data_IF_478099398554
#
_entry.id   IF_478099398554
#
_cell.length_a   1.000
_cell.length_b   1.000
_cell.length_c   1.000
_cell.angle_alpha   90.00
_cell.angle_beta   90.00
_cell.angle_gamma   90.00
#
_symmetry.space_group_name_H-M   'P 1'
#
loop_
_entity.id
_entity.type
_entity.pdbx_description
1 polymer ?
#
# COMPACT_ATOMS: atom_id res chain seq x y z
N UNK A 1 -30.21 36.19 -14.32
CA UNK A 1 -30.70 34.80 -14.73
C UNK A 1 -30.47 34.43 -15.54
N UNK A 2 -28.65 34.27 -15.76
CA UNK A 2 -28.61 33.52 -17.14
C UNK A 2 -28.83 32.33 -17.65
N UNK A 3 -30.23 31.49 -18.64
CA UNK A 3 -30.24 30.45 -18.82
C UNK A 3 -28.94 29.65 -19.68
N UNK A 4 -29.00 28.75 -18.71
CA UNK A 4 -27.61 27.86 -19.50
C UNK A 4 -28.59 27.27 -20.57
N UNK A 5 -28.32 27.60 -22.05
CA UNK A 5 -29.50 27.27 -23.19
C UNK A 5 -28.69 26.06 -23.99
N UNK A 6 -28.74 24.94 -23.11
CA UNK A 6 -28.15 23.83 -23.96
C UNK A 6 -28.14 22.22 -23.28
N UNK A 7 -28.05 22.72 -21.97
CA UNK A 7 -27.71 21.42 -20.68
C UNK A 7 -29.07 20.73 -20.76
N UNK A 8 -29.89 20.87 -21.02
CA UNK A 8 -31.57 20.84 -20.06
C UNK A 8 -32.13 20.09 -21.37
N UNK A 9 -31.94 19.63 -22.89
CA UNK A 9 -32.70 19.53 -23.65
C UNK A 9 -32.88 18.00 -23.55
N UNK A 10 -34.07 17.08 -23.23
CA UNK A 10 -33.56 15.72 -22.70
C UNK A 10 -33.64 14.89 -24.15
N UNK A 11 -32.09 14.38 -24.39
CA UNK A 11 -31.65 13.70 -25.11
C UNK A 11 -33.00 12.76 -26.01
N UNK A 12 -33.25 12.13 -26.75
CA UNK A 12 -34.00 11.37 -27.84
C UNK A 12 -33.72 10.18 -27.41
N UNK A 13 -34.75 9.53 -27.25
CA UNK A 13 -34.08 7.83 -26.72
C UNK A 13 -33.32 7.41 -27.71
N UNK A 14 -33.71 7.43 -29.06
CA UNK A 14 -32.50 7.53 -30.34
C UNK A 14 -31.39 8.02 -29.77
N UNK A 15 -30.36 8.95 -29.37
CA UNK A 15 -29.42 9.45 -28.77
C UNK A 15 -28.94 8.33 -27.84
N UNK A 16 -29.78 7.97 -27.15
CA UNK A 16 -28.92 7.30 -25.67
C UNK A 16 -28.49 5.75 -26.33
N UNK A 17 -29.80 5.30 -26.89
CA UNK A 17 -29.31 3.95 -27.47
C UNK A 17 -28.45 3.95 -28.35
N UNK A 18 -28.07 4.64 -29.79
CA UNK A 18 -26.66 4.81 -30.40
C UNK A 18 -25.54 4.79 -29.95
N UNK A 19 -25.21 6.05 -28.47
CA UNK A 19 -24.15 5.89 -27.40
C UNK A 19 -24.54 4.34 -27.05
N UNK A 20 -25.26 4.03 -26.23
CA UNK A 20 -25.35 3.06 -25.92
C UNK A 20 -24.51 1.67 -26.82
N UNK A 21 -25.22 1.38 -27.86
CA UNK A 21 -24.92 0.52 -28.96
C UNK A 21 -22.96 1.02 -29.88
N UNK A 22 -23.37 2.44 -29.50
CA UNK A 22 -21.32 2.58 -30.00
C UNK A 22 -20.57 2.28 -29.23
N UNK A 23 -21.09 2.18 -27.92
CA UNK A 23 -20.01 2.49 -26.78
C UNK A 23 -19.83 0.04 -26.22
N UNK A 24 -21.04 -0.32 -26.42
CA UNK A 24 -21.07 -1.94 -26.59
C UNK A 24 -20.03 -2.05 -27.46
N UNK A 25 -20.40 -1.75 -29.18
CA UNK A 25 -19.35 -2.06 -29.89
C UNK A 25 -17.87 -1.58 -30.00
N UNK A 26 -17.91 -0.45 -29.39
CA UNK A 26 -16.15 -0.19 -29.12
C UNK A 26 -15.67 -1.08 -28.00
N UNK A 27 -16.41 -1.06 -26.72
CA UNK A 27 -15.86 -2.42 -25.88
C UNK A 27 -15.45 -3.66 -26.57
N UNK A 28 -16.47 -4.54 -27.54
CA UNK A 28 -16.59 -5.43 -27.41
C UNK A 28 -15.53 -5.52 -29.04
N UNK A 29 -15.21 -4.28 -30.10
CA UNK A 29 -14.37 -4.42 -30.39
C UNK A 29 -12.58 -4.25 -29.66
N UNK A 30 -13.02 -3.30 -29.04
CA UNK A 30 -11.72 -3.62 -28.13
C UNK A 30 -11.17 -4.89 -27.55
N UNK A 31 -12.05 -5.46 -27.12
CA UNK A 31 -11.65 -7.07 -26.73
C UNK A 31 -11.50 -7.95 -28.06
N UNK A 32 -11.96 -7.66 -28.79
CA UNK A 32 -11.39 -8.66 -29.99
C UNK A 32 -10.36 -8.17 -30.34
N UNK A 33 -9.61 -7.23 -30.56
CA UNK A 33 -8.48 -6.56 -30.73
C UNK A 33 -7.35 -7.18 -29.94
N UNK A 34 -7.83 -7.00 -28.62
CA UNK A 34 -7.20 -7.47 -27.39
C UNK A 34 -6.26 -9.53 -27.72
N UNK A 35 -7.43 -10.17 -27.79
CA UNK A 35 -8.10 -10.99 -28.47
C UNK A 35 -7.23 -11.88 -29.57
N UNK A 36 -7.39 -10.91 -30.14
CA UNK A 36 -6.16 -11.28 -31.45
C UNK A 36 -4.55 -10.60 -31.21
N UNK A 37 -4.54 -10.06 -30.66
CA UNK A 37 -3.47 -9.27 -30.47
C UNK A 37 -2.60 -10.70 -29.12
N UNK A 38 -3.10 -10.71 -28.52
CA UNK A 38 -2.82 -12.51 -27.56
C UNK A 38 -2.61 -13.43 -28.18
N UNK A 39 -3.47 -13.79 -29.38
CA UNK A 39 -2.80 -14.77 -30.21
C UNK A 39 -1.40 -15.00 -31.15
N UNK A 40 -1.32 -13.67 -31.30
CA UNK A 40 -0.08 -13.32 -32.31
C UNK A 40 1.57 -13.42 -31.34
N UNK A 41 0.83 -13.63 -29.87
CA UNK A 41 2.23 -13.74 -28.96
C UNK A 41 2.26 -14.76 -28.73
N UNK A 42 3.74 -15.42 -29.10
CA UNK A 42 4.01 -17.06 -28.48
C UNK A 42 4.01 -17.26 -27.48
N UNK A 43 2.96 -16.90 -26.38
CA UNK A 43 3.36 -17.17 -25.02
C UNK A 43 2.59 -18.08 -24.62
N UNK A 44 3.34 -19.52 -23.86
CA UNK A 44 2.26 -20.23 -22.83
C UNK A 44 1.94 -19.34 -21.45
N UNK A 45 0.69 -19.25 -21.42
CA UNK A 45 -0.12 -19.13 -20.16
C UNK A 45 -0.34 -20.03 -19.25
N UNK A 46 0.31 -19.87 -17.77
CA UNK A 46 0.16 -20.92 -16.95
C UNK A 46 -0.63 -20.32 -15.83
N UNK A 47 -1.80 -19.80 -15.40
CA UNK A 47 -2.62 -18.97 -14.93
C UNK A 47 -2.67 -20.04 -13.40
N UNK A 48 -2.09 -21.68 -13.49
CA UNK A 48 -1.85 -22.54 -12.46
C UNK A 48 -1.15 -22.26 -11.50
N UNK A 49 -0.07 -21.27 -12.07
CA UNK A 49 0.79 -20.89 -11.06
C UNK A 49 0.88 -20.15 -10.17
N UNK A 50 -0.20 -18.98 -10.30
CA UNK A 50 -0.75 -18.04 -9.90
C UNK A 50 -1.17 -17.87 -7.99
N UNK A 51 -1.45 -18.90 -7.99
CA UNK A 51 -2.43 -19.34 -6.58
C UNK A 51 -1.15 -19.39 -5.28
N UNK A 52 0.21 -19.99 -5.80
CA UNK A 52 1.44 -20.20 -4.77
C UNK A 52 2.11 -19.01 -4.13
N UNK A 53 1.56 -17.64 -5.25
CA UNK A 53 2.26 -16.28 -4.65
C UNK A 53 1.68 -15.63 -3.98
N UNK A 54 0.18 -16.17 -3.87
CA UNK A 54 -0.88 -15.74 -2.83
C UNK A 54 -1.06 -16.91 -1.01
N UNK A 55 -0.43 -17.70 -1.23
CA UNK A 55 -0.46 -19.18 -0.34
C UNK A 55 0.48 -20.05 -0.58
N UNK A 56 1.58 -20.20 0.21
CA UNK A 56 1.98 -21.96 -0.04
C UNK A 56 2.34 -22.54 1.12
N UNK A 57 2.50 -23.46 1.02
CA UNK A 57 3.03 -24.51 1.95
C UNK A 57 4.22 -24.64 2.24
N UNK A 58 5.13 -24.26 3.16
CA UNK A 58 6.55 -24.45 3.42
C UNK A 58 6.74 -25.75 4.18
N UNK A 59 7.55 -26.25 3.67
CA UNK A 59 8.36 -27.03 4.64
C UNK A 59 9.24 -26.76 4.95
N UNK A 60 9.30 -26.97 6.72
CA UNK A 60 10.59 -26.75 7.26
C UNK A 60 10.43 -27.78 7.93
N UNK A 61 11.65 -28.20 7.35
CA UNK A 61 13.17 -29.36 7.85
C UNK A 61 13.00 -29.74 9.29
N UNK A 62 13.03 -30.38 10.48
CA UNK A 62 13.12 -30.88 11.82
C UNK A 62 14.58 -31.60 11.55
N UNK A 63 15.93 -30.98 12.07
CA UNK A 63 16.98 -31.30 11.69
C UNK A 63 17.25 -32.20 13.23
N UNK A 64 18.15 -33.25 13.18
CA UNK A 64 18.71 -33.71 14.47
C UNK A 64 19.93 -32.93 15.40
N UNK A 65 19.74 -32.44 16.04
CA UNK A 65 20.29 -31.64 16.94
C UNK A 65 21.69 -32.32 17.73
N UNK A 66 21.48 -33.84 17.49
CA UNK A 66 22.54 -34.37 18.17
C UNK A 66 22.62 -35.99 17.18
N UNK A 67 24.02 -36.60 17.27
CA UNK A 67 24.22 -38.06 16.77
C UNK A 67 23.56 -39.04 17.33
N UNK A 68 22.83 -39.35 16.72
CA UNK A 68 22.42 -41.46 17.71
C UNK A 68 21.49 -41.82 16.69
N UNK A 69 20.94 -42.70 17.24
CA UNK A 69 20.03 -43.79 16.69
C UNK A 69 18.79 -43.85 16.76
N UNK A 70 17.81 -43.75 16.02
CA UNK A 70 15.86 -43.58 16.09
C UNK A 70 15.65 -44.74 16.56
N UNK A 71 15.19 -44.51 17.97
CA UNK A 71 14.74 -45.37 19.58
C UNK A 71 13.37 -46.06 19.50
N UNK A 72 12.71 -44.78 19.12
CA UNK A 72 11.28 -44.95 19.31
C UNK A 72 10.57 -44.19 18.61
N UNK A 73 9.77 -44.34 17.67
CA UNK A 73 8.60 -44.13 16.92
C UNK A 73 7.40 -44.08 17.69
N UNK A 74 6.97 -43.65 18.41
CA UNK A 74 5.32 -43.16 19.37
C UNK A 74 4.45 -42.45 18.92
N UNK A 75 3.27 -43.11 17.81
CA UNK A 75 1.99 -42.76 17.50
C UNK A 75 1.05 -41.94 18.53
N UNK A 76 1.43 -40.42 18.51
CA UNK A 76 0.15 -40.03 18.82
C UNK A 76 -0.79 -39.04 18.18
N UNK A 77 -1.61 -40.00 18.10
CA UNK A 77 -2.87 -39.33 17.30
C UNK A 77 -2.04 -39.05 15.50
N UNK A 78 -2.25 -38.42 14.87
CA UNK A 78 -1.59 -37.47 14.26
C UNK A 78 -0.37 -37.18 13.92
N UNK A 79 0.01 -36.96 15.08
CA UNK A 79 1.36 -36.71 15.35
C UNK A 79 2.33 -38.25 15.86
N UNK A 80 3.80 -38.24 15.39
CA UNK A 80 4.50 -39.00 15.56
C UNK A 80 5.71 -37.89 16.46
N UNK A 81 5.95 -38.67 17.43
CA UNK A 81 7.00 -38.51 18.90
C UNK A 81 8.40 -39.63 18.53
N UNK A 82 9.38 -38.69 17.64
CA UNK A 82 10.45 -39.55 16.94
C UNK A 82 11.44 -39.16 18.43
N UNK A 83 12.21 -40.56 18.67
CA UNK A 83 13.20 -40.17 19.90
C UNK A 83 14.36 -41.00 19.38
N UNK A 84 15.37 -39.25 19.05
CA UNK A 84 17.36 -39.75 18.82
C UNK A 84 17.56 -40.26 20.16
N UNK A 85 18.68 -41.15 20.26
CA UNK A 85 18.95 -41.52 21.47
C UNK A 85 20.11 -41.85 21.02
N UNK A 86 21.24 -41.15 21.46
CA UNK A 86 22.86 -41.03 21.21
C UNK A 86 23.68 -40.79 23.13
N UNK A 87 24.72 -41.10 22.24
CA UNK A 87 26.05 -41.36 23.58
C UNK A 87 26.03 -40.22 24.74
N UNK A 88 25.29 -38.98 24.75
CA UNK A 88 25.48 -37.63 25.53
C UNK A 88 24.01 -37.57 26.02
N UNK A 89 22.73 -38.39 25.55
CA UNK A 89 21.73 -38.28 26.38
C UNK A 89 20.49 -38.96 24.90
N UNK A 90 19.30 -38.11 25.38
CA UNK A 90 17.95 -38.79 24.39
C UNK A 90 16.95 -37.43 24.24
N UNK A 91 17.04 -36.68 22.85
CA UNK A 91 16.41 -36.04 22.22
C UNK A 91 14.82 -36.65 21.77
N UNK A 92 14.17 -35.88 21.79
CA UNK A 92 12.24 -35.96 21.14
C UNK A 92 11.88 -35.21 20.37
N UNK A 93 11.36 -35.24 19.17
CA UNK A 93 10.43 -34.17 18.46
C UNK A 93 9.33 -34.67 17.96
N UNK A 94 8.27 -33.72 18.08
CA UNK A 94 6.98 -34.45 17.74
C UNK A 94 7.09 -33.75 16.00
N UNK A 95 6.56 -34.88 15.23
CA UNK A 95 6.37 -34.61 13.87
C UNK A 95 4.79 -35.13 13.13
N UNK A 96 4.63 -34.30 12.31
CA UNK A 96 3.32 -35.31 11.65
C UNK A 96 3.62 -36.55 11.09
N UNK A 97 2.92 -37.34 11.42
CA UNK A 97 3.11 -39.03 11.13
C UNK A 97 3.58 -39.13 9.31
N UNK A 98 2.48 -38.54 8.35
CA UNK A 98 2.88 -38.24 6.60
C UNK A 98 4.57 -37.52 6.72
N UNK A 99 5.23 -37.57 7.41
CA UNK A 99 6.24 -36.38 6.94
C UNK A 99 7.33 -36.62 7.82
N UNK A 100 7.71 -38.08 8.49
CA UNK A 100 8.56 -39.03 8.88
C UNK A 100 9.57 -39.23 7.29
N UNK A 101 10.90 -39.12 7.56
CA UNK A 101 11.29 -39.50 6.48
C UNK A 101 12.72 -40.54 6.86
N UNK A 102 12.67 -41.18 8.11
CA UNK A 102 13.53 -42.27 8.47
C UNK A 102 12.52 -43.37 9.39
N UNK A 103 13.26 -44.51 9.22
CA UNK A 103 12.80 -45.92 10.46
C UNK A 103 13.51 -45.90 11.66
N UNK A 104 13.13 -46.53 12.61
CA UNK A 104 13.42 -47.09 13.67
C UNK A 104 15.10 -47.82 13.45
N UNK A 105 15.94 -47.43 14.11
CA UNK A 105 17.23 -48.17 14.11
C UNK A 105 18.32 -47.39 12.95
N UNK A 106 17.35 -46.52 12.11
CA UNK A 106 18.24 -45.54 10.85
C UNK A 106 19.38 -44.87 12.02
N UNK A 107 20.65 -44.18 11.81
CA UNK A 107 21.79 -43.51 12.60
C UNK A 107 21.27 -42.24 11.59
N UNK A 108 21.79 -41.35 12.62
CA UNK A 108 21.49 -39.74 12.10
C UNK A 108 22.62 -39.14 12.89
N UNK A 109 23.13 -38.02 11.74
CA UNK A 109 23.86 -37.26 12.43
C UNK A 109 23.45 -35.55 12.44
N UNK A 110 24.43 -34.72 13.24
CA UNK A 110 23.64 -33.59 13.56
C UNK A 110 23.87 -33.15 12.69
N UNK A 111 22.37 -32.23 12.35
CA UNK A 111 22.14 -31.14 10.76
C UNK A 111 21.23 -32.27 9.73
N UNK A 112 21.06 -33.48 10.49
CA UNK A 112 20.26 -34.49 8.94
C UNK A 112 18.83 -34.49 9.13
N UNK A 113 18.10 -34.27 8.39
CA UNK A 113 16.70 -33.78 8.33
C UNK A 113 15.79 -35.07 9.24
N UNK A 114 15.40 -35.49 9.76
CA UNK A 114 14.48 -36.17 10.85
C UNK A 114 13.06 -36.02 9.80
N UNK A 115 12.49 -35.45 9.30
CA UNK A 115 11.45 -35.11 9.13
C UNK A 115 11.13 -33.38 8.59
N UNK A 116 9.93 -33.52 8.18
CA UNK A 116 9.52 -31.56 7.98
C UNK A 116 7.90 -31.83 8.38
N UNK A 117 7.70 -30.44 8.87
CA UNK A 117 5.89 -30.39 8.96
C UNK A 117 5.62 -28.97 8.10
N UNK A 118 4.71 -29.32 7.12
CA UNK A 118 3.98 -28.09 6.63
C UNK A 118 3.44 -27.20 7.32
N UNK A 119 4.14 -26.04 6.69
CA UNK A 119 3.28 -24.64 7.78
C UNK A 119 3.00 -23.82 6.37
N UNK A 120 1.19 -23.24 6.20
CA UNK A 120 1.10 -22.53 5.10
C UNK A 120 1.22 -20.77 5.62
N UNK A 121 2.28 -20.25 4.53
CA UNK A 121 2.44 -19.24 5.08
C UNK A 121 2.51 -18.02 3.86
N UNK A 122 1.48 -16.79 4.13
CA UNK A 122 1.03 -16.04 3.25
C UNK A 122 2.73 -15.55 1.96
N UNK A 123 1.69 -15.96 0.82
CA UNK A 123 2.78 -15.94 -0.54
C UNK A 123 3.26 -13.89 -0.36
N UNK A 124 4.09 -14.00 -1.43
CA UNK A 124 4.83 -12.79 -1.53
C UNK A 124 4.08 -11.77 -2.16
N UNK A 125 2.83 -11.83 -3.34
CA UNK A 125 1.54 -10.82 -3.40
C UNK A 125 0.73 -10.58 -2.27
N UNK A 126 1.15 -11.61 -1.39
CA UNK A 126 -0.52 -10.58 0.09
C UNK A 126 0.83 -9.98 0.62
N UNK A 127 2.09 -10.46 1.15
CA UNK A 127 3.28 -10.07 1.31
C UNK A 127 3.36 -8.06 1.36
N UNK A 128 3.58 -8.29 0.09
CA UNK A 128 3.39 -7.06 -1.05
C UNK A 128 2.46 -5.87 -0.71
N UNK A 129 1.17 -6.58 -0.38
CA UNK A 129 -0.15 -5.96 -0.50
C UNK A 129 -0.06 -4.97 0.81
N UNK A 130 0.10 -6.03 2.07
CA UNK A 130 -0.04 -5.28 3.50
C UNK A 130 1.21 -4.70 3.62
N UNK A 131 2.51 -4.94 2.99
CA UNK A 131 2.91 -3.54 3.00
C UNK A 131 2.99 -2.24 2.00
N UNK A 132 2.03 -2.78 1.16
CA UNK A 132 1.89 -1.08 0.56
C UNK A 132 0.83 -0.52 1.24
N UNK A 133 -0.01 -1.45 2.17
CA UNK A 133 -1.30 -0.96 3.02
C UNK A 133 -0.64 0.12 4.07
N UNK A 134 0.59 -0.79 4.45
CA UNK A 134 1.39 -0.19 5.59
C UNK A 134 1.69 0.99 5.60
N UNK A 135 2.92 0.83 4.63
CA UNK A 135 3.46 2.42 3.74
C UNK A 135 2.72 3.88 3.75
N UNK A 136 1.45 3.41 3.11
CA UNK A 136 0.39 4.21 2.94
C UNK A 136 -0.03 4.70 3.66
N UNK A 137 -0.93 3.68 4.83
CA UNK A 137 -1.20 4.31 6.02
C UNK A 137 -0.53 5.43 7.16
N UNK A 138 1.19 5.06 7.32
CA UNK A 138 1.77 5.56 7.63
C UNK A 138 2.46 7.17 7.46
N UNK A 139 2.39 6.91 5.63
CA UNK A 139 2.38 7.60 4.56
C UNK A 139 1.25 9.23 4.94
N UNK A 140 0.33 8.81 5.02
CA UNK A 140 -1.40 9.40 5.19
C UNK A 140 -1.60 10.28 6.51
N UNK A 141 -0.66 9.14 7.12
CA UNK A 141 -1.07 10.60 9.01
C UNK A 141 0.29 10.96 9.05
N UNK A 142 1.60 10.83 8.80
CA UNK A 142 2.18 12.14 8.71
C UNK A 142 2.10 13.67 7.17
N UNK A 143 1.58 12.66 6.42
CA UNK A 143 1.10 13.83 5.42
C UNK A 143 0.27 14.54 5.83
N UNK A 144 -1.38 14.17 6.51
CA UNK A 144 -2.25 14.94 6.92
C UNK A 144 -1.60 16.19 7.87
N UNK A 145 -1.08 15.26 9.18
CA UNK A 145 -0.71 16.54 9.88
C UNK A 145 0.60 17.46 9.35
N UNK A 146 1.24 17.39 8.57
CA UNK A 146 2.30 18.06 7.77
C UNK A 146 1.11 19.12 7.06
N UNK A 147 0.31 18.35 6.48
CA UNK A 147 -0.43 19.78 5.27
C UNK A 147 -1.78 20.17 5.93
N UNK A 148 -1.88 19.91 7.38
CA UNK A 148 -3.27 20.45 8.02
C UNK A 148 -1.91 22.02 8.20
N UNK A 149 -0.88 21.59 9.24
CA UNK A 149 0.13 22.95 9.72
C UNK A 149 0.54 23.71 8.52
N UNK A 150 0.76 23.24 7.46
CA UNK A 150 1.37 24.46 6.34
C UNK A 150 0.42 24.59 5.70
N UNK A 151 -1.26 24.16 5.94
CA UNK A 151 -2.49 24.53 5.18
C UNK A 151 -2.74 25.79 5.61
N UNK A 152 -2.71 25.98 7.04
CA UNK A 152 -2.63 26.74 8.17
C UNK A 152 -1.90 28.10 8.02
N UNK A 153 -0.54 27.00 8.19
CA UNK A 153 0.39 28.41 7.53
C UNK A 153 0.56 29.12 6.81
N UNK A 154 0.02 28.53 5.56
CA UNK A 154 -0.53 29.13 4.29
C UNK A 154 -1.25 30.18 4.16
N UNK A 155 -2.32 30.20 4.91
CA UNK A 155 -3.36 31.18 5.24
C UNK A 155 -3.24 32.25 6.30
N UNK A 156 -1.92 32.22 6.87
CA UNK A 156 -1.59 33.54 8.34
C UNK A 156 -1.47 34.47 7.30
N UNK A 157 -1.64 35.53 7.93
CA UNK A 157 -0.74 37.12 8.08
C UNK A 157 0.61 37.30 7.99
N UNK A 158 1.56 36.12 8.85
CA UNK A 158 2.32 35.85 9.26
C UNK A 158 3.80 35.51 7.81
N UNK A 159 4.20 36.78 7.24
CA UNK A 159 5.18 36.47 6.02
C UNK A 159 6.03 35.41 5.82
N UNK A 160 6.56 35.10 7.28
CA UNK A 160 7.53 34.10 6.90
C UNK A 160 6.66 32.90 7.21
N UNK A 161 5.48 32.46 7.66
CA UNK A 161 4.92 31.14 7.79
C UNK A 161 3.93 31.15 6.28
N UNK A 162 3.80 31.79 5.99
CA UNK A 162 3.14 32.46 4.47
C UNK A 162 4.12 31.76 3.10
N UNK A 163 4.51 32.51 2.90
CA UNK A 163 6.06 32.00 2.48
C UNK A 163 7.01 30.88 2.23
N UNK A 164 6.92 30.73 3.60
CA UNK A 164 7.63 28.88 3.73
C UNK A 164 6.80 27.78 3.49
N UNK A 165 5.14 28.21 3.82
CA UNK A 165 4.02 27.14 3.03
C UNK A 165 3.86 27.31 1.75
N UNK A 166 4.20 28.46 0.92
CA UNK A 166 4.22 28.34 -0.35
C UNK A 166 5.56 27.95 -0.97
N UNK A 167 7.03 28.22 -0.63
CA UNK A 167 7.98 27.68 -0.88
C UNK A 167 7.57 25.88 -1.44
N UNK A 168 7.30 25.35 0.42
CA UNK A 168 7.52 23.97 0.27
C UNK A 168 6.42 23.22 -0.61
N UNK A 169 5.36 24.19 -0.65
CA UNK A 169 4.03 23.36 -1.80
C UNK A 169 4.33 23.62 -3.41
N UNK A 170 4.82 24.76 -3.68
CA UNK A 170 5.30 24.76 -4.78
C UNK A 170 6.36 23.79 -5.51
N UNK A 171 7.44 23.94 -4.49
CA UNK A 171 8.41 22.72 -4.89
C UNK A 171 8.20 21.43 -5.00
N UNK A 172 7.49 20.71 -3.89
CA UNK A 172 7.15 19.32 -3.58
C UNK A 172 6.09 18.88 -5.03
N UNK A 173 5.10 19.90 -5.48
CA UNK A 173 3.92 19.79 -6.47
C UNK A 173 4.65 19.94 -7.21
N UNK A 174 5.48 20.88 -7.66
CA UNK A 174 6.15 21.24 -8.81
C UNK A 174 7.76 20.39 -9.25
N UNK A 175 7.80 19.00 -8.43
CA UNK A 175 8.83 18.49 -8.50
C UNK A 175 8.02 16.76 -8.97
N UNK A 176 8.71 15.65 -9.51
CA UNK A 176 8.57 14.05 -9.34
C UNK A 176 8.41 13.54 -7.89
N UNK A 177 7.64 13.18 -8.04
CA UNK A 177 7.48 12.03 -6.58
C UNK A 177 8.82 11.21 -6.82
N UNK A 178 8.92 10.44 -7.84
CA UNK A 178 10.04 9.66 -8.13
C UNK A 178 11.35 10.31 -7.38
N UNK A 179 11.94 11.00 -7.96
CA UNK A 179 12.59 11.91 -7.57
C UNK A 179 12.88 12.65 -6.64
N UNK A 180 12.14 12.97 -5.55
CA UNK A 180 11.83 13.10 -4.24
C UNK A 180 12.13 11.65 -3.35
N UNK A 181 12.03 10.73 -4.33
CA UNK A 181 12.07 9.33 -3.08
C UNK A 181 13.46 8.96 -2.96
N UNK A 182 14.08 9.81 -4.54
CA UNK A 182 15.48 9.36 -4.52
C UNK A 182 16.38 10.21 -3.55
N UNK A 183 16.25 11.67 -3.21
CA UNK A 183 16.74 12.27 -2.71
C UNK A 183 16.69 12.10 -1.24
N UNK A 184 14.96 11.43 -0.76
CA UNK A 184 15.07 11.56 0.56
C UNK A 184 15.66 9.78 1.00
N UNK A 185 15.71 8.76 0.11
CA UNK A 185 16.81 7.57 0.36
C UNK A 185 17.94 7.92 0.01
N UNK A 186 18.59 8.16 -0.89
CA UNK A 186 19.83 8.76 -1.65
C UNK A 186 20.89 9.51 -0.80
N UNK A 187 20.44 10.84 -0.49
CA UNK A 187 20.70 12.52 -0.25
C UNK A 187 20.39 12.01 1.69
N UNK A 188 19.10 12.32 1.81
CA UNK A 188 19.01 12.26 2.98
C UNK A 188 19.29 11.06 4.11
N UNK A 189 18.79 9.96 3.49
CA UNK A 189 19.15 8.80 4.28
C UNK A 189 20.63 8.78 4.49
N UNK A 190 21.43 8.60 3.76
CA UNK A 190 22.78 8.33 3.56
C UNK A 190 23.55 9.59 4.54
N UNK A 191 23.15 10.39 4.69
CA UNK A 191 23.76 11.71 5.47
C UNK A 191 23.36 11.50 7.33
N UNK A 192 21.97 11.39 7.15
CA UNK A 192 21.80 10.48 8.49
C UNK A 192 22.01 9.36 9.31
N UNK A 193 21.85 8.19 8.47
CA UNK A 193 22.67 7.66 8.96
C UNK A 193 24.15 7.12 8.64
N UNK A 194 24.35 8.20 7.97
CA UNK A 194 26.23 8.70 8.11
C UNK A 194 26.57 9.05 9.58
N UNK A 195 25.33 10.26 10.17
CA UNK A 195 25.35 11.17 11.33
C UNK A 195 24.95 10.22 12.70
N UNK A 196 23.66 9.25 12.77
CA UNK A 196 23.83 8.22 13.59
C UNK A 196 25.31 7.33 14.01
N UNK A 197 25.44 6.43 12.89
CA UNK A 197 26.96 5.60 13.51
C UNK A 197 27.90 6.17 13.65
N UNK A 198 28.46 7.51 13.27
CA UNK A 198 29.13 8.54 14.30
C UNK A 198 29.01 8.60 15.52
N UNK A 199 27.68 8.76 16.19
CA UNK A 199 27.41 9.01 17.58
C UNK A 199 26.75 7.54 18.32
N UNK A 200 27.30 6.36 17.19
CA UNK A 200 27.37 4.85 17.74
C UNK A 200 25.50 3.93 17.38
N UNK A 201 24.95 4.98 17.49
CA UNK A 201 23.24 4.91 17.12
C UNK A 201 22.95 4.18 15.90
N UNK A 202 22.49 2.72 15.81
CA UNK A 202 22.42 1.94 14.70
C UNK A 202 21.17 2.68 13.18
N UNK A 203 21.32 2.24 12.21
CA UNK A 203 20.43 2.87 11.11
C UNK A 203 19.25 3.01 10.90
N UNK A 204 18.85 3.83 10.51
CA UNK A 204 17.03 3.73 10.61
C UNK A 204 16.87 2.70 9.05
N UNK A 205 16.08 2.12 9.02
CA UNK A 205 15.43 1.56 7.84
C UNK A 205 15.40 2.28 6.35
N UNK A 206 15.27 1.51 5.38
CA UNK A 206 14.83 2.23 3.85
C UNK A 206 13.37 2.32 4.26
N UNK A 207 12.69 1.71 4.53
CA UNK A 207 11.13 1.78 5.18
C UNK A 207 10.58 3.33 5.38
N UNK A 208 11.36 3.36 6.61
CA UNK A 208 10.98 5.45 6.96
C UNK A 208 11.40 6.23 5.95
N UNK A 209 12.60 6.15 5.34
CA UNK A 209 13.01 7.19 4.77
C UNK A 209 11.52 7.16 2.90
N UNK A 210 11.26 6.14 2.67
CA UNK A 210 10.03 5.81 1.78
C UNK A 210 8.94 6.62 2.53
N UNK A 211 8.63 6.25 3.74
CA UNK A 211 7.14 6.54 4.67
C UNK A 211 7.44 7.82 4.03
N UNK A 212 8.52 8.27 4.68
CA UNK A 212 8.66 10.04 4.61
C UNK A 212 8.56 10.94 3.51
N UNK A 213 9.22 10.66 2.35
CA UNK A 213 9.67 10.87 0.93
C UNK A 213 7.83 10.99 0.89
N UNK A 214 6.76 10.10 0.68
CA UNK A 214 5.32 9.67 0.46
C UNK A 214 4.50 10.63 1.37
N UNK A 215 5.34 11.02 2.70
CA UNK A 215 4.59 11.58 3.86
C UNK A 215 4.43 13.25 2.76
N UNK A 216 5.54 13.62 3.01
CA UNK A 216 5.94 15.04 2.50
C UNK A 216 5.40 15.35 1.18
N UNK A 217 5.45 14.54 0.35
CA UNK A 217 4.78 14.91 -1.30
C UNK A 217 3.04 14.60 -0.54
N UNK A 218 2.78 14.19 -0.19
CA UNK A 218 1.25 13.97 0.19
C UNK A 218 0.62 14.77 0.91
N UNK A 219 1.58 15.69 2.18
CA UNK A 219 1.74 16.71 2.87
C UNK A 219 1.04 17.95 1.95
N UNK A 220 2.23 18.28 1.04
CA UNK A 220 1.69 19.35 0.22
C UNK A 220 0.61 19.48 -0.60
N UNK A 221 -0.07 17.89 -0.71
CA UNK A 221 -1.22 18.55 -1.49
C UNK A 221 -2.53 18.54 -0.80
N UNK A 222 -2.22 17.49 0.49
CA UNK A 222 -3.05 17.94 2.00
C UNK A 222 -3.00 19.16 2.27
N UNK A 223 -1.96 20.42 2.24
CA UNK A 223 -2.03 21.84 2.55
C UNK A 223 -2.58 22.45 1.58
N UNK A 224 -2.96 21.99 0.29
CA UNK A 224 -4.20 22.65 -0.66
C UNK A 224 -5.17 22.78 -0.58
N UNK A 225 -5.41 20.88 0.01
CA UNK A 225 -7.02 20.87 0.02
C UNK A 225 -7.28 21.39 1.45
N UNK A 226 -6.62 21.50 2.15
CA UNK A 226 -7.35 22.37 3.22
C UNK A 226 -7.30 23.93 3.08
N UNK A 227 -6.29 24.65 3.01
CA UNK A 227 -6.62 25.75 2.06
C UNK A 227 -8.31 26.23 1.33
N UNK A 228 -8.07 25.04 0.43
CA UNK A 228 -9.25 25.26 -0.56
C UNK A 228 -10.70 24.89 0.56
N UNK A 229 -10.51 24.48 1.59
CA UNK A 229 -11.27 23.75 2.26
C UNK A 229 -12.25 24.94 3.06
N UNK A 230 -10.72 25.74 3.71
CA UNK A 230 -11.23 26.92 4.42
C UNK A 230 -11.60 28.00 3.06
N UNK A 231 -10.64 28.04 2.51
CA UNK A 231 -11.18 29.36 1.86
C UNK A 231 -12.97 29.17 0.70
N UNK A 232 -13.05 28.33 0.76
CA UNK A 232 -14.68 27.70 0.19
C UNK A 232 -15.62 28.08 0.87
N UNK A 233 -15.53 28.34 2.58
CA UNK A 233 -16.45 28.90 3.14
C UNK A 233 -17.16 30.09 3.09
N UNK A 234 -18.23 30.52 2.82
CA UNK A 234 -18.45 31.81 2.32
C UNK A 234 -18.09 32.72 2.97
N UNK A 235 -17.76 33.98 2.01
CA UNK A 235 -16.79 34.95 3.48
C UNK A 235 -17.96 35.50 4.33
N UNK A 236 -18.87 35.87 3.89
CA UNK A 236 -19.97 36.55 5.03
C UNK A 236 -20.47 35.61 6.34
N UNK A 237 -19.87 34.37 6.13
CA UNK A 237 -20.16 33.52 7.46
C UNK A 237 -19.17 34.00 8.55
N UNK A 238 -17.77 34.34 7.95
CA UNK A 238 -16.54 35.03 8.96
C UNK A 238 -17.00 36.68 9.27
N UNK A 239 -17.64 37.42 8.26
CA UNK A 239 -18.75 38.93 8.50
C UNK A 239 -19.27 38.56 9.88
N UNK A 240 -20.03 37.43 9.56
CA UNK A 240 -21.37 37.64 10.41
C UNK A 240 -20.69 37.58 11.63
N UNK A 241 -20.11 36.41 11.76
CA UNK A 241 -19.40 35.88 13.15
C UNK A 241 -18.18 37.28 13.38
N UNK A 242 -17.69 37.67 12.80
CA UNK A 242 -17.03 39.36 13.61
C UNK A 242 -18.20 40.37 13.80
N UNK A 243 -19.63 40.29 12.84
CA UNK A 243 -20.40 41.70 13.60
C UNK A 243 -21.27 40.90 15.06
N UNK A 244 -21.00 39.38 15.47
CA UNK A 244 -21.44 39.16 16.86
C UNK A 244 -20.54 39.12 17.32
N UNK A 245 -19.61 40.14 17.08
CA UNK A 245 -18.50 40.39 18.48
C UNK A 245 -17.49 39.17 18.63
N UNK A 246 -17.34 37.80 17.30
CA UNK A 246 -16.36 36.70 17.61
C UNK A 246 -14.93 37.42 17.63
N UNK A 247 -13.86 37.24 17.85
CA UNK A 247 -12.40 37.16 17.48
C UNK A 247 -12.03 36.66 16.41
N UNK A 248 -11.41 37.03 15.81
CA UNK A 248 -10.77 36.55 14.06
C UNK A 248 -10.41 34.62 15.11
N UNK A 249 -9.59 34.30 16.15
CA UNK A 249 -9.77 33.16 16.25
C UNK A 249 -10.69 32.21 16.99
N UNK A 250 -11.68 33.36 17.29
CA UNK A 250 -12.98 32.45 18.33
C UNK A 250 -14.08 32.15 16.85
N UNK A 251 -13.92 33.17 15.75
CA UNK A 251 -14.65 32.44 14.51
C UNK A 251 -14.21 31.60 13.86
N UNK A 252 -12.68 32.02 13.60
CA UNK A 252 -12.20 30.62 13.06
C UNK A 252 -12.37 29.12 13.67
N UNK A 253 -12.51 28.88 14.45
CA UNK A 253 -12.64 28.17 15.24
C UNK A 253 -14.38 27.34 16.02
N UNK A 254 -15.21 28.47 15.50
CA UNK A 254 -16.40 27.64 16.14
C UNK A 254 -17.19 28.11 14.77
N UNK A 255 -16.88 28.36 13.88
CA UNK A 255 -17.56 29.07 12.88
C UNK A 255 -17.08 28.05 11.16
N UNK A 256 -15.93 28.79 10.75
CA UNK A 256 -15.21 28.21 9.83
C UNK A 256 -14.75 27.25 9.55
N UNK A 257 -13.91 26.57 10.67
CA UNK A 257 -13.07 25.64 10.61
C UNK A 257 -14.21 24.25 10.62
N UNK A 258 -15.50 24.03 11.14
CA UNK A 258 -15.98 22.85 11.49
C UNK A 258 -16.91 22.88 9.91
N UNK A 259 -17.24 23.99 9.37
CA UNK A 259 -17.88 23.98 7.70
C UNK A 259 -16.98 23.40 7.01
N UNK A 260 -15.67 24.10 7.02
CA UNK A 260 -14.71 23.94 6.18
C UNK A 260 -13.91 22.24 6.24
N UNK A 261 -13.93 21.50 7.68
CA UNK A 261 -13.65 20.48 7.64
C UNK A 261 -14.48 19.36 6.97
N UNK A 262 -15.71 19.50 7.00
CA UNK A 262 -16.98 19.11 6.20
C UNK A 262 -16.67 18.72 4.40
N UNK A 263 -15.85 19.66 3.91
CA UNK A 263 -15.46 19.87 2.91
C UNK A 263 -14.18 19.59 2.36
N UNK A 264 -12.79 19.44 3.69
CA UNK A 264 -11.97 19.30 3.52
C UNK A 264 -11.91 17.01 3.53
N UNK A 265 -12.89 16.62 4.24
CA UNK A 265 -12.85 15.13 4.21
C UNK A 265 -13.14 14.31 2.49
N UNK A 266 -13.73 14.85 1.49
CA UNK A 266 -13.78 14.05 0.11
C UNK A 266 -12.41 14.26 -0.42
N UNK A 267 -11.93 15.40 -0.48
CA UNK A 267 -10.68 15.12 -1.40
C UNK A 267 -9.32 14.48 -0.87
N UNK A 268 -9.74 15.01 0.78
CA UNK A 268 -8.39 14.21 1.60
C UNK A 268 -8.91 12.50 1.38
N UNK A 269 -9.55 11.94 0.89
CA UNK A 269 -9.96 10.72 0.90
C UNK A 269 -9.50 9.59 -0.11
N UNK A 270 -9.82 10.79 -1.30
CA UNK A 270 -8.94 10.72 -2.84
C UNK A 270 -7.44 10.50 -2.96
N UNK A 271 -7.07 11.95 -2.20
CA UNK A 271 -5.61 11.99 -2.23
C UNK A 271 -4.91 10.54 -1.29
N UNK A 272 -5.69 10.06 -0.38
CA UNK A 272 -5.28 8.52 0.52
C UNK A 272 -4.98 7.51 -0.73
N UNK A 273 -6.34 7.58 -1.57
CA UNK A 273 -6.51 6.12 -2.43
C UNK A 273 -5.40 6.61 -3.93
N UNK A 274 -4.79 7.40 -4.14
CA UNK A 274 -3.89 8.59 -4.98
C UNK A 274 -2.73 7.68 -3.92
N UNK A 275 -2.16 8.07 -2.71
CA UNK A 275 -0.92 7.82 -2.48
C UNK A 275 -0.82 5.95 -2.20
N UNK A 276 -1.87 5.22 -1.78
CA UNK A 276 -2.02 4.34 -2.15
C UNK A 276 -1.23 3.66 -4.16
N UNK A 277 -1.23 3.93 -4.82
CA UNK A 277 -0.95 4.01 -5.64
C UNK A 277 -0.02 4.62 -6.20
N UNK A 278 0.65 5.71 -5.60
CA UNK A 278 1.89 6.37 -4.99
C UNK A 278 2.95 5.45 -4.69
N UNK A 279 2.84 4.95 -3.66
CA UNK A 279 3.27 3.84 -2.98
C UNK A 279 4.41 2.88 -4.15
N UNK A 280 3.41 2.41 -5.01
CA UNK A 280 4.39 1.84 -5.81
C UNK A 280 6.11 2.06 -6.81
N UNK A 281 6.23 3.33 -6.50
CA UNK A 281 7.16 4.20 -6.65
C UNK A 281 8.53 3.93 -5.83
N UNK A 282 7.95 2.88 -4.37
CA UNK A 282 8.95 2.62 -3.45
C UNK A 282 10.04 1.71 -4.19
N UNK A 283 9.12 0.55 -5.21
CA UNK A 283 9.95 -0.22 -5.09
C UNK A 283 11.18 -0.48 -5.85
N UNK A 284 11.77 0.93 -6.33
CA UNK A 284 12.92 1.26 -6.42
C UNK A 284 14.21 1.25 -6.07
N UNK A 285 13.66 1.99 -4.64
CA UNK A 285 14.36 1.84 -3.37
C UNK A 285 14.37 0.77 -2.35
N UNK A 286 14.29 -0.57 -3.82
CA UNK A 286 13.79 -2.21 -2.56
C UNK A 286 12.89 -2.05 -1.72
N UNK A 287 11.86 -1.18 -1.35
CA UNK A 287 10.71 -1.81 -0.66
C UNK A 287 9.72 -2.77 -1.54
N UNK A 288 9.72 -4.23 -0.90
CA UNK A 288 8.77 -4.93 -1.24
C UNK A 288 7.66 -4.68 -1.00
N UNK A 289 6.75 -4.13 -1.91
CA UNK A 289 5.62 -3.57 -2.07
C UNK A 289 4.98 -3.80 -2.95
N UNK A 290 3.79 -4.03 -3.29
CA UNK A 290 2.95 -5.13 -4.44
C UNK A 290 3.43 -5.23 -5.51
N UNK A 291 4.28 -3.89 -6.36
CA UNK A 291 4.73 -3.26 -7.78
C UNK A 291 6.04 -4.64 -7.56
N UNK A 292 6.58 -4.03 -6.73
CA UNK A 292 8.05 -5.13 -6.40
C UNK A 292 7.77 -6.46 -6.05
N UNK A 293 7.00 -6.62 -5.28
CA UNK A 293 6.83 -8.10 -5.14
C UNK A 293 6.45 -8.91 -6.31
N UNK A 294 5.18 -8.27 -7.21
CA UNK A 294 5.08 -8.88 -8.73
C UNK A 294 6.76 -8.88 -9.18
N UNK A 295 7.06 -7.30 -9.32
CA UNK A 295 8.55 -7.48 -10.33
C UNK A 295 9.28 -8.65 -9.83
N UNK A 296 9.27 -9.34 -8.77
CA UNK A 296 9.94 -10.30 -8.52
C UNK A 296 9.85 -11.49 -8.58
N UNK A 297 8.52 -11.93 -8.52
CA UNK A 297 7.61 -12.85 -9.07
C UNK A 297 7.95 -12.94 -10.96
N UNK A 298 8.33 -12.11 -11.68
CA UNK A 298 8.08 -12.07 -13.10
C UNK A 298 9.63 -12.51 -13.10
N UNK A 299 10.71 -11.86 -12.64
CA UNK A 299 12.00 -12.14 -12.88
C UNK A 299 12.17 -13.64 -12.03
N UNK A 300 11.54 -14.37 -11.25
CA UNK A 300 12.22 -15.80 -10.93
C UNK A 300 10.99 -16.69 -11.71
N UNK A 301 10.01 -16.29 -11.98
CA UNK A 301 8.59 -17.06 -13.10
C UNK A 301 9.46 -17.29 -14.68
N UNK A 302 9.63 -16.29 -14.91
CA UNK A 302 9.42 -15.75 -16.27
C UNK A 302 8.32 -15.55 -16.75
N UNK A 303 6.71 -14.91 -15.71
CA UNK A 303 5.82 -14.79 -15.98
C UNK A 303 4.93 -13.56 -16.11
N UNK A 304 5.51 -12.16 -16.85
CA UNK A 304 5.06 -11.24 -16.93
C UNK A 304 3.93 -11.44 -17.29
N UNK A 305 3.04 -11.59 -17.86
CA UNK A 305 1.26 -11.54 -18.31
C UNK A 305 0.44 -11.87 -17.17
N UNK A 306 0.29 -12.75 -17.02
CA UNK A 306 -0.40 -13.21 -15.45
C UNK A 306 -0.21 -12.55 -14.38
N UNK A 307 1.25 -11.91 -13.75
CA UNK A 307 1.36 -11.27 -12.82
C UNK A 307 1.40 -9.45 -12.92
N UNK A 308 1.25 -9.63 -14.02
CA UNK A 308 1.34 -7.81 -14.25
C UNK A 308 -0.34 -7.71 -13.99
N UNK A 309 -1.21 -8.81 -14.76
CA UNK A 309 -2.63 -8.50 -14.94
C UNK A 309 -2.97 -8.57 -13.13
N UNK A 310 -2.78 -9.63 -12.26
CA UNK A 310 -2.96 -9.99 -11.07
C UNK A 310 -2.61 -8.49 -10.23
N UNK A 311 -1.26 -8.14 -10.60
CA UNK A 311 -1.00 -7.25 -10.16
C UNK A 311 -2.21 -5.99 -9.92
N UNK A 312 -2.68 -5.69 -10.86
CA UNK A 312 -3.59 -4.81 -11.78
C UNK A 312 -4.99 -5.02 -11.07
N UNK A 313 -5.08 -5.82 -11.04
CA UNK A 313 -6.28 -6.35 -10.56
C UNK A 313 -5.95 -6.13 -8.65
N UNK A 314 -5.08 -6.47 -8.04
CA UNK A 314 -5.06 -6.14 -6.83
C UNK A 314 -5.30 -4.65 -6.55
N UNK A 315 -4.68 -3.91 -7.30
CA UNK A 315 -4.01 -2.62 -7.07
C UNK A 315 -5.92 -2.34 -7.21
N UNK A 316 -6.32 -2.46 -8.50
CA UNK A 316 -7.78 -2.12 -8.30
C UNK A 316 -9.23 -2.86 -7.26
N UNK A 317 -8.36 -3.86 -6.84
CA UNK A 317 -9.72 -4.60 -5.55
C UNK A 317 -9.21 -3.31 -5.01
N UNK A 318 -7.95 -3.00 -4.42
CA UNK A 318 -7.61 -2.92 -3.10
C UNK A 318 -8.25 -0.77 -3.10
N UNK A 319 -7.96 -0.26 -4.41
CA UNK A 319 -8.57 1.19 -4.64
C UNK A 319 -10.20 1.13 -5.14
N UNK A 320 -10.69 0.31 -5.01
CA UNK A 320 -12.04 0.45 -5.03
C UNK A 320 -12.78 -0.41 -3.81
N UNK A 321 -11.77 -1.09 -2.83
CA UNK A 321 -12.33 -1.37 -1.48
C UNK A 321 -12.26 -0.30 -0.61
N UNK A 322 -11.18 0.31 -0.75
CA UNK A 322 -11.14 1.97 -0.54
C UNK A 322 -12.11 2.78 -0.34
N UNK A 323 -12.41 3.09 -2.28
CA UNK A 323 -12.86 4.43 -2.59
C UNK A 323 -14.11 4.20 -1.84
N UNK A 324 -15.21 2.79 -1.89
CA UNK A 324 -16.27 2.02 -1.25
C UNK A 324 -16.62 2.43 0.06
N UNK A 325 -15.44 2.30 0.75
CA UNK A 325 -15.49 2.24 2.69
C UNK A 325 -14.99 3.95 2.13
N UNK A 326 -14.58 4.75 2.36
CA UNK A 326 -14.46 6.38 2.14
C UNK A 326 -16.17 6.81 1.96
N UNK A 327 -16.55 6.33 0.74
CA UNK A 327 -18.03 6.66 0.24
C UNK A 327 -19.30 6.28 1.24
N UNK A 328 -18.72 5.48 1.94
CA UNK A 328 -19.88 4.86 3.05
C UNK A 328 -19.22 5.54 3.97
N UNK A 329 -18.32 6.02 4.17
CA UNK A 329 -17.73 7.37 5.70
C UNK A 329 -18.88 8.69 5.71
N UNK A 330 -17.72 8.85 4.32
CA UNK A 330 -18.77 9.96 3.55
C UNK A 330 -20.00 10.21 4.26
N UNK A 331 -20.80 9.92 3.50
CA UNK A 331 -22.29 9.79 3.74
C UNK A 331 -23.04 9.53 5.36
N UNK A 332 -22.08 9.25 6.16
CA UNK A 332 -22.64 9.08 7.29
C UNK A 332 -21.80 10.45 8.15
N UNK A 333 -21.06 11.15 7.81
CA UNK A 333 -20.34 11.72 8.72
C UNK A 333 -20.95 13.21 8.26
N UNK A 334 -21.47 13.59 6.94
CA UNK A 334 -21.91 14.75 6.46
C UNK A 334 -23.31 14.81 6.56
#
# INVERSE_FOLDING_TARGET
>A
MATYTGLDRPKSKFYYQFWSLAFVIGLCSAMALLYYSTKKVEYTWRWNRVPQYFIYDDKVNIRAEMEGTITSITETGENVLVTVQGDDGEESHTLPKTSLLLAPGDYVYAGDNIGFYSETKPGILIEGLLLTLEVSALAIVFGILLGLFTGLARISDNPALRWGAIAYIELIRGSPLLVQIFLWYFVVGTVINSMLSQYGIGQIPPLWFGVMALAIFTGAYTAEIVRAGIQSVHRGQMEAARSLGMTYNKAMRKVILPQAFRRILPPLAGQFISLVKDSSLLGVISIRELTKASREVVSSSLQPFEIWIVCAILYLVLTFTLSMFVQYLERKAI
#
